data_IF_761996462872
#
_entry.id   IF_761996462872
#
_cell.length_a   1.000
_cell.length_b   1.000
_cell.length_c   1.000
_cell.angle_alpha   90.00
_cell.angle_beta   90.00
_cell.angle_gamma   90.00
#
_symmetry.space_group_name_H-M   'P 1'
#
loop_
_entity.id
_entity.type
_entity.pdbx_description
1 polymer ?
#
# COMPACT_ATOMS: atom_id res chain seq x y z
N UNK A 1 -6.21 -4.62 -13.29
CA UNK A 1 -4.42 -5.13 -12.67
C UNK A 1 -4.82 -6.07 -12.01
N UNK A 2 -3.79 -7.58 -11.83
CA UNK A 2 -3.62 -8.50 -11.66
C UNK A 2 -2.26 -8.08 -10.26
N UNK A 3 -2.80 -8.86 -9.42
CA UNK A 3 -1.84 -9.07 -8.01
C UNK A 3 -1.31 -10.62 -7.95
N UNK A 4 -0.21 -10.91 -8.01
CA UNK A 4 -0.15 -12.20 -7.44
C UNK A 4 0.69 -12.16 -6.06
N UNK A 5 0.53 -13.26 -5.07
CA UNK A 5 0.94 -13.25 -3.75
C UNK A 5 1.40 -14.58 -3.52
N UNK A 6 2.86 -13.99 -3.80
CA UNK A 6 3.67 -15.41 -3.34
C UNK A 6 4.24 -15.79 -2.01
N UNK A 7 3.37 -16.83 -1.00
CA UNK A 7 3.11 -16.84 0.52
C UNK A 7 3.02 -18.43 0.54
N UNK A 8 3.05 -18.48 1.75
CA UNK A 8 3.37 -19.78 2.69
C UNK A 8 1.85 -19.71 3.48
N UNK A 9 1.26 -18.51 3.33
CA UNK A 9 -0.37 -18.49 3.96
C UNK A 9 -1.37 -18.02 3.51
N UNK A 10 -1.81 -18.61 2.24
CA UNK A 10 -2.68 -17.95 0.84
C UNK A 10 -4.08 -17.36 1.62
N UNK A 11 -4.29 -18.45 2.67
CA UNK A 11 -5.74 -17.78 3.29
C UNK A 11 -5.76 -16.95 3.80
N UNK A 12 -4.71 -16.33 4.31
CA UNK A 12 -4.52 -14.93 5.52
C UNK A 12 -4.75 -13.78 4.21
N UNK A 13 -4.37 -13.88 2.90
CA UNK A 13 -4.32 -13.15 1.79
C UNK A 13 -5.77 -12.97 1.00
N UNK A 14 -6.73 -14.15 1.08
CA UNK A 14 -7.94 -14.31 0.45
C UNK A 14 -8.77 -13.88 1.39
N UNK A 15 -8.68 -14.27 2.86
CA UNK A 15 -9.70 -13.65 3.74
C UNK A 15 -9.72 -12.41 3.94
N UNK A 16 -8.94 -11.79 3.72
CA UNK A 16 -8.98 -10.07 3.96
C UNK A 16 -9.27 -9.08 2.75
N UNK A 17 -8.64 -9.99 1.32
CA UNK A 17 -8.96 -9.28 -0.09
C UNK A 17 -10.24 -9.38 -0.48
N UNK A 18 -10.64 -10.43 -0.21
CA UNK A 18 -12.34 -10.88 -0.12
C UNK A 18 -13.12 -9.46 -0.15
N UNK A 19 -13.16 -9.03 1.14
CA UNK A 19 -13.64 -8.20 1.70
C UNK A 19 -13.71 -6.79 1.28
N UNK A 20 -14.83 -5.97 1.66
CA UNK A 20 -15.20 -4.76 1.58
C UNK A 20 -15.20 -4.18 0.13
N UNK A 21 -13.73 -2.77 0.25
CA UNK A 21 -13.87 -2.65 -1.46
C UNK A 21 -13.54 -3.04 -1.91
N UNK A 22 -12.35 -4.03 -1.48
CA UNK A 22 -11.20 -4.91 -2.46
C UNK A 22 -12.00 -6.06 -3.39
N UNK A 23 -12.73 -6.79 -2.27
CA UNK A 23 -13.70 -7.57 -2.67
C UNK A 23 -14.73 -7.42 -3.77
N UNK A 24 -15.72 -5.97 -3.90
CA UNK A 24 -16.49 -5.38 -4.64
C UNK A 24 -15.79 -5.26 -6.03
N UNK A 25 -14.01 -4.95 -5.84
CA UNK A 25 -13.48 -4.79 -7.13
C UNK A 25 -12.79 -6.05 -7.53
N UNK A 26 -13.19 -6.93 -6.97
CA UNK A 26 -11.81 -8.21 -7.76
C UNK A 26 -13.64 -8.74 -7.98
N UNK A 27 -14.70 -8.56 -7.48
CA UNK A 27 -16.01 -9.21 -8.14
C UNK A 27 -16.29 -9.04 -9.29
N UNK A 28 -16.46 -7.13 -9.55
CA UNK A 28 -16.78 -6.43 -10.65
C UNK A 28 -15.20 -6.81 -11.79
N UNK A 29 -14.55 -7.40 -11.36
CA UNK A 29 -13.14 -7.65 -12.31
C UNK A 29 -12.45 -6.50 -12.54
N UNK A 30 -12.20 -5.54 -11.72
CA UNK A 30 -11.52 -4.35 -11.74
C UNK A 30 -9.79 -4.09 -11.37
N UNK A 31 -10.03 -5.07 -10.35
CA UNK A 31 -8.58 -6.40 -10.35
C UNK A 31 -8.68 -7.68 -9.53
N UNK A 32 -7.80 -8.00 -9.57
CA UNK A 32 -7.93 -9.65 -9.47
C UNK A 32 -6.71 -9.85 -8.66
N UNK A 33 -6.38 -10.73 -7.36
CA UNK A 33 -5.61 -11.00 -6.15
C UNK A 33 -5.25 -12.49 -6.32
N UNK A 34 -3.87 -12.80 -6.46
CA UNK A 34 -4.16 -14.21 -6.81
C UNK A 34 -2.87 -14.83 -5.89
N UNK A 35 -3.31 -15.62 -4.64
CA UNK A 35 -2.54 -15.43 -3.80
C UNK A 35 -1.90 -17.36 -4.04
N UNK A 36 -0.40 -17.31 -4.48
CA UNK A 36 0.19 -18.45 -4.68
C UNK A 36 0.98 -19.30 -3.70
N UNK A 37 0.76 -20.41 -2.86
CA UNK A 37 1.25 -21.12 -2.17
C UNK A 37 2.31 -21.59 -2.98
N UNK A 38 3.74 -20.77 -2.12
CA UNK A 38 5.11 -21.58 -2.22
C UNK A 38 5.82 -22.80 -1.93
N UNK A 39 4.88 -23.17 -0.99
CA UNK A 39 5.31 -25.33 -1.17
C UNK A 39 4.42 -25.99 -2.01
N UNK A 40 3.85 -25.47 -3.22
CA UNK A 40 3.47 -26.52 -4.13
C UNK A 40 4.23 -26.62 -5.20
N UNK A 41 5.23 -25.43 -5.15
CA UNK A 41 6.61 -25.26 -6.04
C UNK A 41 7.88 -25.98 -5.83
N UNK A 42 8.05 -26.91 -4.55
CA UNK A 42 9.02 -27.23 -3.83
C UNK A 42 9.36 -28.83 -4.57
N UNK A 43 10.45 -29.44 -4.60
CA UNK A 43 10.91 -30.69 -5.08
C UNK A 43 11.01 -31.97 -3.77
N UNK A 44 10.82 -30.81 -2.68
CA UNK A 44 10.66 -32.02 -1.80
C UNK A 44 9.67 -32.21 -1.41
N UNK A 45 9.64 -34.27 -1.10
CA UNK A 45 8.24 -34.99 -1.02
C UNK A 45 7.69 -34.63 0.61
N UNK A 46 8.02 -33.75 1.77
CA UNK A 46 7.48 -33.05 2.28
C UNK A 46 7.04 -32.14 2.41
N UNK A 47 7.00 -31.46 0.99
CA UNK A 47 6.50 -30.10 0.90
C UNK A 47 7.30 -28.71 1.91
N UNK A 48 8.62 -29.00 1.87
CA UNK A 48 9.88 -28.25 2.53
C UNK A 48 10.30 -27.21 2.04
N UNK A 49 10.14 -26.05 2.29
CA UNK A 49 10.42 -24.92 1.41
C UNK A 49 11.62 -23.87 2.61
N UNK A 50 11.90 -24.43 3.60
CA UNK A 50 13.03 -23.64 4.39
C UNK A 50 13.99 -24.81 4.90
N UNK A 51 15.06 -24.22 5.31
CA UNK A 51 16.03 -25.05 5.70
C UNK A 51 17.49 -23.78 5.91
N UNK A 52 18.41 -24.85 7.15
CA UNK A 52 19.41 -23.80 7.81
C UNK A 52 20.06 -23.02 7.10
N UNK A 53 20.43 -21.73 7.96
CA UNK A 53 21.60 -20.67 7.76
C UNK A 53 22.98 -21.82 7.61
N UNK A 54 23.66 -21.58 6.61
CA UNK A 54 25.18 -21.98 5.98
C UNK A 54 26.00 -20.92 7.44
N UNK A 55 25.81 -19.97 7.96
CA UNK A 55 26.62 -19.10 8.89
C UNK A 55 25.94 -19.68 10.43
N UNK A 56 25.17 -21.03 10.52
CA UNK A 56 24.92 -21.65 11.99
C UNK A 56 23.94 -20.40 12.33
N UNK A 57 23.35 -20.11 13.77
CA UNK A 57 22.44 -19.54 14.66
C UNK A 57 21.03 -20.14 14.47
N UNK A 58 20.89 -19.80 15.57
CA UNK A 58 18.63 -20.23 15.23
C UNK A 58 17.96 -19.52 14.39
N UNK A 59 16.94 -20.89 13.99
CA UNK A 59 16.23 -20.05 12.94
C UNK A 59 16.50 -20.98 11.02
N UNK A 60 15.42 -20.59 10.53
CA UNK A 60 15.34 -21.42 8.87
C UNK A 60 15.46 -20.08 8.30
N UNK A 61 15.60 -20.10 7.06
CA UNK A 61 15.51 -19.21 6.09
C UNK A 61 14.66 -19.92 5.04
N UNK A 62 13.89 -19.24 3.87
CA UNK A 62 13.00 -19.66 2.64
C UNK A 62 13.86 -20.22 2.12
N UNK A 63 13.96 -21.36 1.18
CA UNK A 63 14.79 -21.57 0.35
C UNK A 63 14.77 -21.22 -1.08
N UNK A 64 15.33 -21.02 -1.87
CA UNK A 64 15.54 -20.45 -3.35
C UNK A 64 15.04 -20.78 -4.30
N UNK A 65 14.85 -22.32 -4.50
CA UNK A 65 14.44 -23.21 -5.37
C UNK A 65 12.62 -23.26 -5.01
N UNK A 66 11.99 -23.12 -4.26
CA UNK A 66 10.50 -23.22 -4.14
C UNK A 66 10.11 -21.82 -4.61
N UNK A 67 10.80 -20.91 -4.42
CA UNK A 67 10.66 -19.57 -4.69
C UNK A 67 10.59 -18.94 -6.02
N UNK A 68 12.23 -19.53 -7.02
CA UNK A 68 12.57 -19.29 -8.28
C UNK A 68 11.48 -19.97 -8.93
N UNK A 69 10.97 -21.00 -8.70
CA UNK A 69 9.79 -21.86 -9.22
C UNK A 69 8.50 -21.83 -9.07
N UNK A 70 7.95 -20.95 -8.02
CA UNK A 70 7.06 -20.07 -8.36
C UNK A 70 6.82 -19.02 -8.82
N UNK A 71 7.50 -18.62 -8.59
CA UNK A 71 7.93 -16.81 -9.44
C UNK A 71 8.01 -17.46 -11.27
N UNK A 72 8.67 -18.40 -11.71
CA UNK A 72 8.50 -18.98 -13.18
C UNK A 72 7.05 -19.23 -13.56
N UNK A 73 6.31 -20.12 -12.45
CA UNK A 73 5.36 -20.32 -13.32
C UNK A 73 4.53 -19.67 -13.54
N UNK A 74 4.78 -18.56 -12.58
CA UNK A 74 3.96 -16.69 -12.51
C UNK A 74 4.28 -16.24 -13.90
N UNK A 75 5.55 -16.06 -13.76
CA UNK A 75 6.04 -15.49 -15.55
C UNK A 75 5.39 -15.85 -16.45
N UNK A 76 5.39 -17.62 -16.36
CA UNK A 76 5.06 -18.40 -17.87
C UNK A 76 3.59 -17.92 -18.26
N UNK A 77 3.08 -17.83 -17.06
CA UNK A 77 1.55 -17.60 -17.12
C UNK A 77 0.74 -16.42 -17.60
N UNK A 78 1.67 -15.46 -17.02
CA UNK A 78 2.04 -13.73 -17.56
C UNK A 78 2.47 -13.55 -19.15
N UNK A 79 3.37 -14.72 -19.20
CA UNK A 79 4.74 -14.34 -20.74
C UNK A 79 5.50 -13.60 -20.89
N UNK A 80 5.83 -12.95 -19.20
CA UNK A 80 6.91 -11.94 -19.02
C UNK A 80 7.26 -12.02 -18.07
N UNK A 81 8.34 -11.92 -17.59
CA UNK A 81 8.83 -11.30 -16.31
C UNK A 81 8.85 -10.32 -15.57
N UNK A 82 7.36 -10.35 -14.51
CA UNK A 82 6.85 -8.97 -13.95
C UNK A 82 7.80 -8.44 -13.12
N UNK A 83 7.16 -7.13 -12.73
CA UNK A 83 7.59 -6.79 -11.27
C UNK A 83 7.46 -6.97 -10.41
N UNK A 84 8.45 -7.68 -9.32
CA UNK A 84 8.25 -8.42 -8.06
C UNK A 84 9.05 -7.34 -7.20
N UNK A 85 7.63 -7.17 -5.90
CA UNK A 85 8.16 -6.58 -4.79
C UNK A 85 8.46 -7.40 -4.21
N UNK A 86 9.34 -7.21 -3.20
CA UNK A 86 9.94 -8.30 -1.49
C UNK A 86 9.43 -7.46 -0.52
N UNK A 87 8.73 -7.54 0.17
CA UNK A 87 8.19 -6.89 1.57
C UNK A 87 9.51 -7.12 2.50
N UNK A 88 9.91 -5.98 2.84
CA UNK A 88 11.10 -5.85 3.67
C UNK A 88 11.37 -4.98 4.24
N UNK A 89 11.67 -4.95 5.74
CA UNK A 89 12.42 -3.57 6.25
C UNK A 89 13.63 -2.95 5.31
N UNK A 90 14.34 -3.80 4.87
CA UNK A 90 15.42 -3.52 4.12
C UNK A 90 15.00 -2.42 3.18
N UNK A 91 13.70 -2.67 2.38
CA UNK A 91 13.43 -1.63 1.39
C UNK A 91 13.21 -0.29 1.70
N UNK A 92 12.72 0.68 0.30
CA UNK A 92 12.14 1.87 0.19
C UNK A 92 11.26 1.49 1.25
N UNK A 93 10.87 2.81 1.80
CA UNK A 93 9.32 3.09 2.49
C UNK A 93 8.66 3.53 1.49
N UNK A 94 7.22 2.87 1.70
CA UNK A 94 5.93 2.91 1.54
C UNK A 94 5.63 4.27 1.39
N UNK A 95 5.23 4.79 0.41
CA UNK A 95 4.64 6.18 0.10
C UNK A 95 3.49 5.84 -1.10
N UNK A 96 2.30 7.52 -0.79
CA UNK A 96 1.45 7.88 -1.64
C UNK A 96 1.98 7.46 -3.41
N UNK A 97 3.26 8.42 -3.38
CA UNK A 97 3.94 8.17 -4.76
C UNK A 97 4.25 6.88 -5.17
N UNK A 98 4.67 6.20 -4.53
CA UNK A 98 5.35 4.88 -4.80
C UNK A 98 4.01 4.06 -5.23
N UNK A 99 2.77 4.22 -4.33
CA UNK A 99 1.63 3.22 -4.60
C UNK A 99 1.23 4.47 -6.52
N UNK A 100 1.27 5.24 -6.48
CA UNK A 100 1.12 6.28 -8.15
C UNK A 100 2.01 5.11 -8.85
N UNK A 101 2.79 5.22 -8.75
CA UNK A 101 3.80 4.36 -9.95
C UNK A 101 3.08 3.18 -10.06
N UNK A 102 3.61 2.57 -8.80
CA UNK A 102 3.16 0.67 -9.17
C UNK A 102 1.80 0.99 -9.59
N UNK A 103 1.01 1.76 -9.46
CA UNK A 103 -0.54 1.28 -10.10
C UNK A 103 -0.79 1.85 -11.55
N UNK A 104 0.42 1.75 -12.31
CA UNK A 104 0.24 2.36 -13.37
C UNK A 104 0.73 0.33 -14.18
N UNK A 105 1.38 -0.29 -13.30
CA UNK A 105 1.11 -1.78 -13.81
C UNK A 105 0.02 -2.47 -14.11
N UNK A 106 0.20 -3.47 -15.06
CA UNK A 106 -0.94 -4.09 -15.41
C UNK A 106 -0.56 -5.55 -14.45
N UNK A 107 0.37 -5.67 -13.62
CA UNK A 107 0.57 -7.55 -13.17
C UNK A 107 2.03 -6.83 -12.25
N UNK A 108 1.54 -7.23 -11.12
CA UNK A 108 2.36 -7.39 -9.79
C UNK A 108 2.66 -8.58 -9.69
N UNK A 109 3.93 -9.10 -9.05
CA UNK A 109 4.29 -9.82 -7.81
C UNK A 109 4.74 -9.27 -6.77
N UNK A 110 4.23 -10.08 -5.44
CA UNK A 110 4.71 -9.75 -4.18
C UNK A 110 5.41 -11.32 -3.37
N UNK A 111 6.77 -10.90 -3.42
CA UNK A 111 7.06 -11.96 -2.31
C UNK A 111 6.87 -11.83 -0.76
N UNK A 112 6.00 -12.70 0.00
CA UNK A 112 6.10 -12.51 1.33
C UNK A 112 7.17 -13.59 2.02
N UNK A 113 8.10 -12.99 2.72
CA UNK A 113 9.11 -13.83 3.25
C UNK A 113 8.05 -14.11 4.70
N UNK A 114 9.14 -15.19 5.26
CA UNK A 114 8.91 -15.46 6.64
C UNK A 114 9.98 -16.18 7.06
N UNK A 115 10.26 -16.66 8.30
CA UNK A 115 11.54 -17.36 9.16
C UNK A 115 11.99 -16.54 9.62
N UNK A 116 13.45 -16.25 9.36
CA UNK A 116 14.41 -15.49 9.66
C UNK A 116 14.84 -14.50 8.30
N UNK A 117 14.26 -15.14 7.50
CA UNK A 117 13.93 -14.11 5.88
C UNK A 117 14.49 -15.32 4.60
N UNK A 118 14.94 -14.95 4.05
CA UNK A 118 14.69 -15.42 1.94
C UNK A 118 16.27 -15.41 2.18
N UNK A 119 16.53 -16.58 1.38
CA UNK A 119 17.71 -17.22 0.37
C UNK A 119 18.39 -15.67 -0.52
N UNK A 120 19.42 -14.93 -0.45
CA UNK A 120 20.16 -13.98 -1.10
C UNK A 120 19.80 -14.58 -2.47
N UNK A 121 20.15 -15.31 -2.85
CA UNK A 121 20.03 -15.97 -4.46
C UNK A 121 18.31 -16.30 -4.98
N UNK A 122 17.58 -15.90 -4.27
CA UNK A 122 16.35 -16.29 -4.66
C UNK A 122 16.00 -14.87 -4.81
N UNK A 123 16.41 -13.75 -3.97
CA UNK A 123 16.03 -12.09 -3.94
C UNK A 123 16.68 -11.70 -5.32
N UNK A 124 17.81 -11.79 -5.47
CA UNK A 124 18.61 -11.48 -6.51
C UNK A 124 17.96 -12.13 -8.05
N UNK A 125 17.49 -13.64 -7.80
CA UNK A 125 16.93 -13.60 -9.53
C UNK A 125 15.76 -13.27 -9.54
N UNK A 126 14.75 -13.67 -8.18
CA UNK A 126 13.24 -12.67 -8.69
C UNK A 126 12.83 -11.53 -8.26
N UNK A 127 13.38 -10.54 -7.26
CA UNK A 127 12.72 -9.47 -6.89
C UNK A 127 13.57 -8.06 -8.01
N UNK A 128 12.87 -7.14 -8.33
CA UNK A 128 12.81 -6.08 -9.04
C UNK A 128 13.13 -4.70 -7.88
N UNK A 129 12.15 -4.84 -6.66
CA UNK A 129 11.67 -3.78 -5.48
C UNK A 129 12.25 -4.67 -4.86
N UNK A 130 12.20 -3.63 -3.49
CA UNK A 130 12.82 -3.92 -2.02
C UNK A 130 11.81 -2.39 -1.23
N UNK A 131 10.40 -3.20 -1.02
CA UNK A 131 9.86 -2.30 -0.40
C UNK A 131 9.64 -2.58 1.12
N UNK A 132 9.45 -1.45 1.91
CA UNK A 132 8.89 -1.23 3.52
C UNK A 132 7.95 -0.69 3.74
N UNK A 133 7.22 -1.00 4.72
CA UNK A 133 5.92 -0.47 5.12
C UNK A 133 6.32 0.59 6.66
N UNK A 134 7.37 0.71 7.01
CA UNK A 134 7.86 1.22 8.49
C UNK A 134 8.86 0.58 8.78
N UNK A 135 9.42 1.28 10.08
CA UNK A 135 10.65 1.04 10.64
C UNK A 135 10.40 0.28 11.97
N UNK A 136 9.45 -0.81 11.30
CA UNK A 136 9.60 -1.95 12.48
C UNK A 136 8.69 -3.67 11.60
N UNK A 137 9.29 -4.24 12.92
CA UNK A 137 9.62 -6.16 12.24
C UNK A 137 8.01 -6.45 12.37
N UNK A 138 7.80 -7.51 11.31
CA UNK A 138 6.72 -8.15 11.85
C UNK A 138 6.73 -9.30 11.26
N UNK A 139 6.02 -10.19 11.63
CA UNK A 139 6.10 -12.09 11.14
C UNK A 139 6.21 -12.49 10.07
N UNK A 140 5.63 -12.12 8.85
CA UNK A 140 5.82 -11.92 7.53
C UNK A 140 5.13 -11.38 6.86
N UNK A 141 5.44 -11.32 5.69
CA UNK A 141 5.14 -10.09 4.35
C UNK A 141 3.29 -10.16 4.68
N UNK A 142 2.93 -11.38 4.83
CA UNK A 142 0.96 -11.11 4.04
C UNK A 142 0.75 -9.91 4.35
N UNK A 143 0.73 -9.15 5.64
CA UNK A 143 0.09 -8.31 6.18
C UNK A 143 0.60 -6.85 5.33
N UNK A 144 1.90 -5.93 5.17
CA UNK A 144 2.11 -5.54 4.88
C UNK A 144 2.19 -5.52 2.79
N UNK A 145 2.27 -7.01 2.28
CA UNK A 145 1.49 -7.09 0.91
C UNK A 145 -0.02 -6.30 0.77
N UNK A 146 -1.08 -6.80 1.58
CA UNK A 146 -2.08 -6.13 1.73
C UNK A 146 -2.25 -5.03 1.56
N UNK A 147 -1.56 -4.25 2.68
CA UNK A 147 -1.94 -3.05 2.70
C UNK A 147 -1.03 -2.00 1.53
N UNK A 148 -0.41 -2.93 0.73
CA UNK A 148 0.03 -2.10 -0.13
C UNK A 148 -1.02 -2.45 -1.60
N UNK A 149 -1.47 -3.70 -1.58
CA UNK A 149 -2.44 -3.92 -2.66
C UNK A 149 -3.85 -3.13 -2.26
N UNK A 150 -3.56 -2.93 -0.82
CA UNK A 150 -5.11 -2.15 -0.80
C UNK A 150 -4.94 -0.29 -1.40
N UNK A 151 -3.54 -0.08 -0.70
CA UNK A 151 -3.32 1.53 -1.15
C UNK A 151 -3.37 1.72 -3.05
N UNK A 152 -2.34 0.72 -3.39
CA UNK A 152 -2.77 0.88 -4.80
C UNK A 152 -3.71 0.77 -5.65
N UNK A 153 -4.57 -0.48 -4.98
CA UNK A 153 -5.59 -0.88 -6.05
C UNK A 153 -7.34 0.42 -6.01
N UNK A 154 -7.05 1.15 -4.63
CA UNK A 154 -7.56 2.54 -4.95
C UNK A 154 -7.51 3.40 -5.71
N UNK A 155 -6.16 3.12 -6.49
CA UNK A 155 -5.87 4.19 -7.60
C UNK A 155 -6.50 3.66 -9.14
N UNK A 156 -6.92 2.02 -9.13
CA UNK A 156 -7.10 1.42 -10.56
C UNK A 156 -8.74 2.79 -10.69
N UNK A 157 -9.05 2.73 -11.99
CA UNK A 157 -10.01 3.32 -12.37
C UNK A 157 -11.67 2.43 -11.84
N UNK A 158 -12.10 2.98 -11.36
CA UNK A 158 -13.42 2.34 -10.93
C UNK A 158 -13.73 1.66 -9.47
N UNK A 159 -12.74 1.35 -8.79
CA UNK A 159 -12.70 0.70 -7.61
C UNK A 159 -13.00 1.48 -6.22
N UNK A 160 -12.94 3.20 -6.86
CA UNK A 160 -13.54 4.37 -5.36
C UNK A 160 -14.73 4.48 -6.89
N UNK A 161 -15.90 4.41 -6.28
CA UNK A 161 -16.84 4.56 -7.12
C UNK A 161 -16.99 5.96 -7.17
N UNK A 162 -15.99 7.19 -6.68
CA UNK A 162 -16.27 9.03 -7.19
C UNK A 162 -14.77 8.42 -6.96
N UNK A 163 -14.30 9.33 -8.17
CA UNK A 163 -13.28 9.68 -8.64
C UNK A 163 -12.54 11.29 -8.10
N UNK A 164 -13.62 11.46 -7.37
CA UNK A 164 -13.44 12.98 -6.79
C UNK A 164 -13.07 12.62 -5.70
N UNK A 165 -13.66 11.31 -4.88
CA UNK A 165 -12.95 10.95 -3.32
C UNK A 165 -11.32 10.66 -2.80
N UNK A 166 -10.38 10.53 -4.66
CA UNK A 166 -9.31 10.39 -4.27
C UNK A 166 -8.49 11.96 -4.55
N UNK A 167 -9.30 13.44 -4.82
CA UNK A 167 -8.95 14.23 -4.66
C UNK A 167 -9.02 14.97 -3.55
N UNK A 168 -7.95 15.38 -3.20
CA UNK A 168 -8.18 15.95 -1.67
C UNK A 168 -7.94 15.21 -0.35
N UNK A 169 -7.45 14.02 -0.74
CA UNK A 169 -7.61 13.03 -0.12
C UNK A 169 -6.01 13.27 0.86
N UNK A 170 -5.36 13.20 1.82
CA UNK A 170 -3.95 13.14 2.62
C UNK A 170 -2.55 12.71 1.81
N UNK A 171 -1.73 13.16 1.54
CA UNK A 171 -0.81 13.15 0.61
C UNK A 171 -1.06 13.41 -0.75
N UNK A 172 -2.70 13.31 -1.53
CA UNK A 172 -2.32 13.50 -3.07
C UNK A 172 -1.22 14.74 -3.70
N UNK A 173 -1.76 15.87 -2.67
CA UNK A 173 -0.91 16.92 -2.97
C UNK A 173 0.34 17.63 -1.84
N UNK A 174 0.44 16.22 -1.47
CA UNK A 174 1.53 16.77 -0.12
C UNK A 174 0.77 17.08 1.37
N UNK A 175 -0.04 17.51 1.92
CA UNK A 175 -0.40 18.16 2.61
C UNK A 175 -1.94 16.67 3.14
N UNK A 176 -1.99 16.97 4.54
CA UNK A 176 -2.97 16.03 5.22
C UNK A 176 -4.29 16.52 4.79
N UNK A 177 -5.77 15.76 4.98
CA UNK A 177 -6.54 16.12 4.37
C UNK A 177 -7.59 17.02 6.04
N UNK A 178 -7.73 17.79 5.38
CA UNK A 178 -8.84 19.09 5.97
C UNK A 178 -10.02 18.17 7.46
N UNK A 179 -10.30 18.50 8.55
CA UNK A 179 -11.05 18.44 9.31
C UNK A 179 -12.75 17.83 8.42
N UNK A 180 -12.91 16.61 8.66
CA UNK A 180 -14.40 16.42 7.72
C UNK A 180 -15.20 16.23 8.69
N UNK A 181 -17.00 16.94 8.73
CA UNK A 181 -17.88 16.59 9.77
C UNK A 181 -19.12 16.03 9.14
N UNK A 182 -19.91 15.47 9.89
CA UNK A 182 -20.95 14.78 9.58
C UNK A 182 -22.69 15.52 10.56
N UNK A 183 -23.56 14.62 10.28
CA UNK A 183 -24.57 15.12 11.14
C UNK A 183 -24.26 14.29 12.34
N UNK A 184 -24.98 14.77 13.58
CA UNK A 184 -26.09 16.25 13.71
C UNK A 184 -25.07 17.65 13.22
N UNK A 185 -25.64 19.07 13.14
CA UNK A 185 -24.58 19.96 13.12
C UNK A 185 -24.05 20.66 14.62
N UNK A 186 -24.89 19.91 15.57
CA UNK A 186 -24.11 20.36 17.14
C UNK A 186 -24.28 18.64 17.69
N UNK A 187 -23.34 18.24 18.62
CA UNK A 187 -23.05 17.24 19.16
C UNK A 187 -22.25 17.58 20.57
N UNK A 188 -22.85 17.61 21.58
CA UNK A 188 -22.54 17.99 22.95
C UNK A 188 -21.63 18.95 22.83
N UNK A 189 -22.12 19.82 22.64
CA UNK A 189 -22.37 21.47 22.48
C UNK A 189 -20.87 21.89 21.53
N UNK A 190 -20.67 20.77 20.88
CA UNK A 190 -19.60 21.12 19.54
C UNK A 190 -20.29 21.25 18.24
N UNK A 191 -20.27 22.35 17.70
CA UNK A 191 -20.84 22.52 16.64
C UNK A 191 -19.97 22.15 15.15
N UNK A 192 -20.59 21.98 13.93
CA UNK A 192 -20.00 22.24 12.63
C UNK A 192 -19.51 23.68 12.27
N UNK A 193 -18.35 24.13 11.99
CA UNK A 193 -17.63 25.27 11.25
C UNK A 193 -19.03 25.81 10.59
N UNK A 194 -19.65 27.31 10.65
CA UNK A 194 -20.83 27.80 10.06
C UNK A 194 -20.25 27.88 8.51
N UNK A 195 -18.79 27.98 8.49
CA UNK A 195 -18.61 28.27 6.73
C UNK A 195 -19.02 26.87 6.05
N UNK A 196 -18.73 25.84 6.50
CA UNK A 196 -19.54 24.39 5.83
C UNK A 196 -20.67 24.61 5.63
N UNK A 197 -21.58 25.43 6.12
CA UNK A 197 -22.79 25.27 6.18
C UNK A 197 -23.58 26.89 4.87
N UNK A 198 -22.50 27.22 4.66
CA UNK A 198 -22.96 28.56 4.48
C UNK A 198 -23.41 28.39 2.81
N UNK A 199 -23.24 27.51 2.01
CA UNK A 199 -22.86 27.11 0.65
C UNK A 199 -21.85 28.20 -0.24
N UNK A 200 -20.89 29.08 0.51
CA UNK A 200 -20.23 29.38 -0.48
C UNK A 200 -19.24 28.57 -0.92
N UNK A 201 -18.75 28.02 -2.14
CA UNK A 201 -18.29 26.77 -2.41
C UNK A 201 -16.25 28.05 -2.22
N UNK A 202 -16.40 28.67 -2.76
CA UNK A 202 -14.87 29.36 -3.20
C UNK A 202 -14.49 29.86 -1.71
N UNK A 203 -15.77 30.04 -0.57
CA UNK A 203 -14.95 30.31 0.75
C UNK A 203 -14.83 28.50 1.46
N UNK A 204 -15.23 27.62 0.78
CA UNK A 204 -15.39 26.59 1.65
C UNK A 204 -13.88 25.77 1.33
N UNK A 205 -13.72 25.79 0.03
CA UNK A 205 -12.33 25.26 -0.49
C UNK A 205 -11.23 26.25 0.21
N UNK A 206 -11.26 27.60 0.37
CA UNK A 206 -10.00 28.07 0.82
C UNK A 206 -10.37 28.13 2.00
N UNK A 207 -11.50 27.52 3.39
CA UNK A 207 -10.82 27.16 4.55
C UNK A 207 -10.58 25.34 4.33
N UNK A 208 -11.02 24.63 3.75
CA UNK A 208 -10.54 23.04 3.73
C UNK A 208 -8.80 23.41 3.74
N UNK A 209 -8.54 24.35 2.39
CA UNK A 209 -6.86 24.64 2.74
C UNK A 209 -6.22 25.02 3.68
N UNK A 210 -6.58 26.20 4.43
CA UNK A 210 -6.10 26.82 5.64
C UNK A 210 -6.59 25.60 6.67
N UNK A 211 -7.70 24.81 6.72
CA UNK A 211 -7.40 23.72 8.01
C UNK A 211 -6.53 22.57 7.54
N UNK A 212 -6.12 22.08 6.36
CA UNK A 212 -5.65 20.85 5.69
C UNK A 212 -3.84 21.93 6.43
N UNK A 213 -3.33 22.86 5.77
CA UNK A 213 -2.09 23.63 6.40
C UNK A 213 -2.24 23.38 8.14
N UNK A 214 -2.84 24.07 8.42
CA UNK A 214 -3.01 23.92 9.88
C UNK A 214 -2.47 22.22 10.78
N UNK A 215 -3.21 21.34 9.97
CA UNK A 215 -3.20 20.26 10.48
C UNK A 215 -2.14 19.46 10.17
N UNK A 216 -1.82 19.67 9.02
CA UNK A 216 -0.36 19.54 8.30
C UNK A 216 0.85 19.86 9.54
N UNK A 217 0.98 21.33 9.62
CA UNK A 217 1.89 21.75 10.19
C UNK A 217 2.33 21.38 11.89
N UNK A 218 0.70 21.11 12.59
CA UNK A 218 0.97 20.47 13.78
C UNK A 218 0.85 18.99 13.93
N UNK A 219 0.58 18.41 13.04
CA UNK A 219 0.90 16.41 13.21
C UNK A 219 2.38 16.65 12.05
N UNK A 220 2.21 16.91 11.11
CA UNK A 220 3.36 16.13 10.22
C UNK A 220 4.18 17.62 9.55
N UNK A 221 4.81 18.56 10.46
CA UNK A 221 5.58 19.38 10.24
C UNK A 221 6.58 19.51 8.75
N UNK A 222 7.15 18.46 8.78
CA UNK A 222 8.26 17.92 7.52
C UNK A 222 7.29 18.31 6.49
N UNK A 223 6.05 17.91 6.29
CA UNK A 223 5.00 17.96 4.84
C UNK A 223 5.25 19.52 4.67
N UNK A 224 4.49 19.83 5.53
CA UNK A 224 3.94 21.31 5.64
C UNK A 224 5.28 21.91 5.43
N UNK A 225 6.43 21.89 5.88
CA UNK A 225 7.51 22.75 5.57
C UNK A 225 8.03 22.39 3.61
N UNK A 226 7.97 21.22 3.29
CA UNK A 226 8.12 21.06 2.01
C UNK A 226 6.64 21.49 1.12
N UNK A 227 5.70 21.42 1.36
CA UNK A 227 4.60 21.91 0.93
C UNK A 227 4.46 23.67 0.49
N UNK A 228 4.96 24.68 1.57
CA UNK A 228 5.34 25.46 1.56
C UNK A 228 6.54 25.96 0.35
N UNK A 229 7.59 24.79 0.61
CA UNK A 229 9.04 25.30 -0.47
C UNK A 229 8.29 24.62 -2.05
N UNK A 230 7.40 24.46 -2.08
CA UNK A 230 7.06 23.87 -3.33
C UNK A 230 5.93 24.06 -3.94
N UNK A 231 4.99 25.12 -3.20
CA UNK A 231 3.58 25.50 -3.81
C UNK A 231 3.68 27.16 -3.56
N UNK A 232 2.61 27.51 -4.34
CA UNK A 232 2.86 29.50 -3.89
C UNK A 232 1.45 29.07 -3.86
N UNK A 233 1.03 29.80 -2.67
CA UNK A 233 -0.35 29.83 -1.70
C UNK A 233 -0.91 30.56 -2.56
N UNK A 234 -2.48 30.94 -2.40
CA UNK A 234 -3.38 31.75 -3.15
C UNK A 234 -3.19 33.07 -1.98
N UNK A 235 -3.30 33.85 -2.94
CA UNK A 235 -3.10 34.97 -2.01
C UNK A 235 -3.98 35.75 -0.78
N UNK A 236 -4.61 34.86 -0.42
CA UNK A 236 -5.70 35.50 0.79
C UNK A 236 -5.80 34.30 1.62
N UNK A 237 -5.02 33.41 1.23
CA UNK A 237 -4.86 31.63 2.49
C UNK A 237 -4.14 32.37 3.67
N UNK A 238 -4.21 31.89 4.58
CA UNK A 238 -4.22 32.09 6.18
C UNK A 238 -3.51 31.23 6.16
N UNK A 239 -2.01 31.90 6.79
CA UNK A 239 -1.06 30.53 7.44
C UNK A 239 -1.30 30.55 8.40
N UNK A 240 -0.93 29.39 8.80
CA UNK A 240 -1.05 29.10 10.46
C UNK A 240 -0.11 29.57 11.20
N UNK A 241 -0.42 29.79 12.70
CA UNK A 241 0.49 31.07 13.58
C UNK A 241 1.87 29.63 14.01
#
# INVERSE_FOLDING_TARGET
MNFHVMTLFPEMINNIVGESILGRAINKGLISVNAVNIRDYTLDKHNKVDGYCYSGGAGMLMQVEPIHRCHNAISDKIGHKPRTIYVTPQGITFTQKIAVELAKEDELVFLCGHYEGVDERALELVCTDFISIGDYVLTGGELPAVIMIDAISRLVPGVLNNTESAVGESFTDGLLEHPQYTRPEVYMDMRVPEILLSGHQAKIEQWKLEEALKRTKERRPELYEEYIRTHTLPKKTKLPE
#
